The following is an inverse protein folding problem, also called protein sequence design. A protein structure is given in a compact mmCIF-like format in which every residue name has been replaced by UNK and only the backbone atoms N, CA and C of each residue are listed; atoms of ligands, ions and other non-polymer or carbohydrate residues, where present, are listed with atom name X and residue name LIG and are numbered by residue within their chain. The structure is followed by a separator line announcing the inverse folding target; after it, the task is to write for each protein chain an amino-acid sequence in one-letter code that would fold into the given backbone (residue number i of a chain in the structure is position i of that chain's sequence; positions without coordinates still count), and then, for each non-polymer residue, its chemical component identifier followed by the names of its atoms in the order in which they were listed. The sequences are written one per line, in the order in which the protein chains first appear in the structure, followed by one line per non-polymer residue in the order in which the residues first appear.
data_IF_565913177785
#
_entry.id   IF_565913177785
#
_cell.length_a   1.000
_cell.length_b   1.000
_cell.length_c   1.000
_cell.angle_alpha   90.00
_cell.angle_beta   90.00
_cell.angle_gamma   90.00
#
_symmetry.space_group_name_H-M   'P 1'
#
loop_
_entity.id
_entity.type
_entity.pdbx_description
1 polymer ?
#
# COMPACT_ATOMS: atom_id res chain seq x y z
N UNK A 1 -38.36 -9.01 15.06
CA UNK A 1 -37.20 -9.48 14.28
C UNK A 1 -35.45 -8.29 14.68
N UNK A 2 -34.67 -8.43 14.90
CA UNK A 2 -33.23 -8.06 14.88
C UNK A 2 -33.37 -7.05 13.31
N UNK A 3 -33.33 -5.54 13.25
CA UNK A 3 -32.91 -5.09 12.09
C UNK A 3 -31.32 -5.37 11.72
N UNK A 4 -30.99 -6.68 11.49
CA UNK A 4 -30.17 -6.71 10.61
C UNK A 4 -29.56 -5.67 10.40
N UNK A 5 -28.19 -4.74 10.66
CA UNK A 5 -27.82 -3.59 9.47
C UNK A 5 -26.87 -4.40 8.29
N UNK A 6 -27.55 -4.68 7.31
CA UNK A 6 -26.76 -4.91 5.95
C UNK A 6 -25.20 -4.65 5.45
N UNK A 7 -25.12 -3.06 6.02
CA UNK A 7 -24.04 -2.66 5.88
C UNK A 7 -22.96 -2.80 6.92
N UNK A 8 -23.39 -2.73 7.95
CA UNK A 8 -22.46 -3.20 9.40
C UNK A 8 -21.83 -4.37 8.72
N UNK A 9 -22.67 -5.81 8.25
CA UNK A 9 -21.85 -6.76 8.54
C UNK A 9 -20.74 -6.79 6.76
N UNK A 10 -21.61 -6.13 6.14
CA UNK A 10 -20.74 -5.58 4.57
C UNK A 10 -19.03 -5.29 5.16
N UNK A 11 -19.51 -3.83 5.75
CA UNK A 11 -18.40 -3.53 6.48
C UNK A 11 -17.40 -4.47 7.01
N UNK A 12 -17.77 -5.35 8.19
CA UNK A 12 -17.38 -6.36 9.13
C UNK A 12 -16.47 -7.58 7.99
N UNK A 13 -17.24 -7.71 7.18
CA UNK A 13 -16.95 -8.71 6.32
C UNK A 13 -15.67 -7.91 5.13
N UNK A 14 -15.69 -6.69 4.93
CA UNK A 14 -14.61 -5.55 4.13
C UNK A 14 -13.39 -5.85 4.87
N UNK A 15 -13.45 -5.56 6.22
CA UNK A 15 -12.30 -5.25 7.13
C UNK A 15 -12.01 -6.66 7.61
N UNK A 16 -12.37 -7.79 7.79
CA UNK A 16 -11.93 -8.97 7.87
C UNK A 16 -11.13 -9.27 6.41
N UNK A 17 -11.97 -8.99 5.64
CA UNK A 17 -10.85 -9.85 4.57
C UNK A 17 -9.23 -8.84 3.99
N UNK A 18 -9.20 -7.67 4.89
CA UNK A 18 -8.13 -7.09 4.75
C UNK A 18 -7.42 -6.96 5.81
N UNK A 19 -7.87 -7.76 7.23
CA UNK A 19 -7.06 -7.87 7.95
C UNK A 19 -5.84 -8.73 7.65
N UNK A 20 -5.67 -9.87 6.77
CA UNK A 20 -4.73 -10.77 6.54
C UNK A 20 -3.15 -9.97 6.01
N UNK A 21 -3.25 -8.73 6.25
CA UNK A 21 -1.32 -8.58 5.97
C UNK A 21 -1.25 -8.52 4.88
N UNK A 22 -1.68 -8.99 3.77
CA UNK A 22 -1.57 -8.56 2.11
C UNK A 22 -1.23 -7.56 1.25
N UNK A 23 -2.18 -6.78 1.57
CA UNK A 23 -1.97 -5.29 1.21
C UNK A 23 -0.88 -4.46 1.76
N UNK A 24 -0.68 -4.86 2.93
CA UNK A 24 0.65 -4.26 3.90
C UNK A 24 2.18 -4.59 2.90
N UNK A 25 2.23 -5.98 2.50
CA UNK A 25 3.15 -6.19 2.25
C UNK A 25 3.14 -5.85 0.78
N UNK A 26 2.33 -5.94 0.01
CA UNK A 26 2.57 -5.14 -1.28
C UNK A 26 2.94 -3.78 -1.35
N UNK A 27 2.12 -2.97 -0.60
CA UNK A 27 2.26 -1.32 -0.18
C UNK A 27 3.66 -1.78 -0.12
N UNK A 28 4.85 -2.14 0.67
CA UNK A 28 5.84 -1.79 1.25
C UNK A 28 6.95 -2.42 0.18
N UNK A 29 6.55 -3.92 -0.49
CA UNK A 29 7.32 -4.21 -1.91
C UNK A 29 7.31 -2.75 -2.73
N UNK A 30 6.04 -2.48 -2.97
CA UNK A 30 6.09 -1.06 -3.92
C UNK A 30 6.84 -0.33 -3.62
N UNK A 31 6.55 0.65 -2.38
CA UNK A 31 7.88 1.30 -2.08
C UNK A 31 9.08 1.47 -2.39
N UNK A 32 9.47 -0.03 -1.75
CA UNK A 32 11.11 -0.45 -1.86
C UNK A 32 11.33 -0.75 -3.30
N UNK A 33 10.14 -0.73 -4.14
CA UNK A 33 10.85 -0.76 -5.45
C UNK A 33 10.84 0.86 -5.81
N UNK A 34 10.52 2.16 -5.63
CA UNK A 34 11.08 3.05 -5.71
C UNK A 34 12.18 3.03 -5.38
N UNK A 35 12.80 3.11 -4.66
CA UNK A 35 13.86 2.80 -3.76
C UNK A 35 15.06 1.94 -4.87
N UNK A 36 14.44 1.39 -5.94
CA UNK A 36 15.50 0.41 -6.99
C UNK A 36 15.60 1.80 -7.89
N UNK A 37 14.78 2.66 -8.16
CA UNK A 37 15.08 3.87 -9.04
C UNK A 37 16.70 4.40 -9.03
N UNK A 38 17.17 4.67 -7.89
CA UNK A 38 18.07 5.52 -6.82
C UNK A 38 19.47 4.81 -7.27
N UNK A 39 19.02 2.70 -7.41
CA UNK A 39 20.34 2.61 -7.81
C UNK A 39 20.77 2.27 -9.27
N UNK A 40 19.81 2.02 -10.15
CA UNK A 40 19.82 1.22 -11.60
C UNK A 40 19.85 2.74 -12.07
N UNK A 41 19.41 3.86 -11.82
CA UNK A 41 18.29 5.32 -12.36
C UNK A 41 17.30 4.11 -14.11
N UNK A 42 17.16 3.03 -14.16
CA UNK A 42 16.52 2.42 -15.31
C UNK A 42 14.94 2.61 -14.92
N UNK A 43 14.17 3.83 -15.15
CA UNK A 43 12.98 3.86 -14.84
C UNK A 43 11.64 3.30 -15.46
N UNK A 44 12.12 2.49 -16.81
CA UNK A 44 11.31 1.79 -17.50
C UNK A 44 11.09 0.65 -16.81
N UNK A 45 12.19 -0.43 -16.41
CA UNK A 45 11.88 -1.62 -15.76
C UNK A 45 10.96 -1.39 -14.40
N UNK A 46 11.07 -0.48 -13.76
CA UNK A 46 10.17 -0.38 -12.67
C UNK A 46 9.04 0.21 -12.59
N UNK A 47 8.37 0.88 -13.70
CA UNK A 47 7.38 0.93 -13.94
C UNK A 47 6.44 -0.49 -14.37
N UNK A 48 6.97 -1.15 -15.21
CA UNK A 48 6.94 -2.36 -15.41
C UNK A 48 6.27 -3.70 -14.38
N UNK A 49 7.79 -3.05 -13.17
CA UNK A 49 7.13 -3.78 -11.95
C UNK A 49 6.10 -3.41 -11.14
N UNK A 50 5.99 -2.37 -10.83
CA UNK A 50 4.82 -1.94 -10.23
C UNK A 50 3.65 -2.34 -10.41
N UNK A 51 3.66 -2.11 -12.35
CA UNK A 51 2.22 -2.43 -12.78
C UNK A 51 1.99 -3.45 -12.19
N UNK A 52 2.37 -4.85 -12.17
CA UNK A 52 2.54 -6.21 -11.83
C UNK A 52 1.98 -6.48 -10.19
N UNK A 53 2.59 -5.43 -9.75
CA UNK A 53 1.65 -5.40 -7.98
C UNK A 53 0.29 -5.65 -7.54
N UNK A 54 -0.39 -5.26 -8.68
CA UNK A 54 -1.85 -5.15 -8.36
C UNK A 54 -2.18 -7.06 -8.70
N UNK A 55 -1.97 -7.64 -10.08
CA UNK A 55 -1.83 -8.44 -10.51
C UNK A 55 -1.29 -9.87 -9.32
N UNK A 56 -0.05 -9.54 -8.75
CA UNK A 56 0.70 -10.26 -7.60
C UNK A 56 -0.45 -10.34 -6.84
N UNK A 57 -0.76 -9.32 -6.04
CA UNK A 57 -1.64 -9.08 -5.07
C UNK A 57 -2.89 -9.37 -5.23
N UNK A 58 -3.74 -9.68 -6.15
CA UNK A 58 -5.04 -10.44 -6.61
C UNK A 58 -4.91 -12.04 -6.76
N UNK A 59 -3.60 -12.39 -7.05
CA UNK A 59 -3.13 -13.81 -7.02
C UNK A 59 -3.04 -14.08 -5.50
N UNK A 60 -2.29 -13.62 -5.29
CA UNK A 60 -2.09 -14.30 -3.10
C UNK A 60 -3.28 -13.89 -2.08
N UNK A 61 -4.40 -13.02 -2.90
CA UNK A 61 -5.87 -13.24 -2.16
C UNK A 61 -6.15 -14.55 -2.68
N UNK A 62 -5.85 -14.76 -3.79
CA UNK A 62 -6.71 -15.76 -4.39
C UNK A 62 -6.30 -17.39 -3.41
N UNK A 63 -4.84 -16.99 -3.21
CA UNK A 63 -4.03 -18.56 -2.73
C UNK A 63 -4.44 -18.59 -0.88
N UNK A 64 -4.20 -17.10 -0.53
CA UNK A 64 -4.39 -17.48 0.89
C UNK A 64 -5.38 -16.75 1.73
N UNK A 65 -6.02 -15.92 1.06
CA UNK A 65 -7.41 -15.22 1.93
C UNK A 65 -8.70 -15.65 1.72
N UNK A 66 -8.91 -16.31 0.27
CA UNK A 66 -10.20 -17.32 -0.36
C UNK A 66 -10.05 -18.16 0.20
N UNK A 67 -9.29 -18.98 0.34
CA UNK A 67 -9.79 -20.30 1.19
C UNK A 67 -9.79 -20.23 2.59
N UNK A 68 -9.63 -19.75 3.09
CA UNK A 68 -9.72 -19.30 4.50
C UNK A 68 -10.99 -18.81 5.54
N UNK A 69 -11.32 -17.90 4.39
CA UNK A 69 -12.77 -16.96 4.47
C UNK A 69 -14.22 -17.10 3.83
N UNK A 70 -13.27 -18.25 2.65
CA UNK A 70 -15.01 -18.06 1.72
C UNK A 70 -14.28 -17.21 0.64
N UNK A 71 -15.05 -17.14 -0.41
CA UNK A 71 -15.34 -16.44 -1.54
C UNK A 71 -16.88 -15.23 -1.11
N UNK A 72 -16.44 -14.09 -0.80
CA UNK A 72 -17.06 -13.06 -0.44
C UNK A 72 -17.38 -12.10 -1.96
N UNK A 73 -18.36 -12.49 -2.67
CA UNK A 73 -18.45 -11.45 -3.92
C UNK A 73 -19.71 -9.94 -3.04
N UNK A 74 -18.60 -9.38 -3.17
CA UNK A 74 -19.08 -7.69 -3.30
C UNK A 74 -19.96 -7.93 -4.59
N UNK A 75 -21.32 -6.85 -4.31
CA UNK A 75 -22.24 -6.65 -5.28
C UNK A 75 -21.43 -5.37 -6.50
N UNK A 76 -22.16 -5.75 -7.43
CA UNK A 76 -21.69 -4.38 -8.14
C UNK A 76 -22.24 -3.33 -7.86
N UNK A 77 -23.53 -3.37 -7.36
CA UNK A 77 -24.41 -2.04 -6.80
C UNK A 77 -23.60 -2.20 -5.20
N UNK A 78 -22.96 -2.30 -4.76
CA UNK A 78 -22.42 -2.26 -3.31
C UNK A 78 -21.64 -1.01 -3.35
N UNK A 79 -21.13 -0.46 -2.22
CA UNK A 79 -19.90 0.32 -1.99
C UNK A 79 -18.41 -0.47 -1.68
N UNK A 80 -18.76 -2.08 -1.57
CA UNK A 80 -17.74 -2.29 -1.28
C UNK A 80 -17.09 -3.22 -2.51
N UNK A 81 -17.17 -3.32 -3.73
CA UNK A 81 -16.66 -3.25 -4.59
C UNK A 81 -16.10 -1.70 -5.25
N UNK A 82 -16.84 -0.63 -5.08
CA UNK A 82 -16.89 0.75 -5.47
C UNK A 82 -14.88 1.02 -4.35
N UNK A 83 -15.52 0.80 -3.05
CA UNK A 83 -14.02 0.61 -2.25
C UNK A 83 -12.71 0.05 -2.90
N UNK A 84 -13.11 -1.10 -3.21
CA UNK A 84 -11.53 -2.09 -3.55
C UNK A 84 -11.32 -1.57 -4.91
N UNK A 85 -11.79 -1.28 -6.23
CA UNK A 85 -11.55 -0.62 -6.90
C UNK A 85 -11.08 0.69 -6.54
N UNK A 86 -11.26 1.94 -6.32
CA UNK A 86 -10.93 3.26 -5.32
C UNK A 86 -9.30 2.90 -4.77
N UNK A 87 -9.61 1.32 -3.67
CA UNK A 87 -8.20 1.40 -3.07
C UNK A 87 -7.44 0.73 -4.27
N UNK A 88 -7.44 0.15 -5.09
CA UNK A 88 -6.46 0.00 -5.92
C UNK A 88 -6.14 1.29 -6.73
N UNK A 89 -7.11 1.88 -7.26
CA UNK A 89 -7.05 3.22 -8.40
C UNK A 89 -5.68 4.28 -7.02
N UNK A 90 -6.32 4.57 -6.24
CA UNK A 90 -5.54 5.42 -5.36
C UNK A 90 -3.92 4.33 -4.88
N UNK A 91 -3.76 3.49 -4.68
CA UNK A 91 -2.09 2.50 -4.78
C UNK A 91 -1.99 2.91 -6.18
N UNK A 92 -2.24 2.57 -7.37
CA UNK A 92 -1.55 3.22 -8.34
C UNK A 92 -1.55 4.07 -8.55
N UNK A 93 -2.48 4.98 -8.44
CA UNK A 93 -2.03 6.40 -8.93
C UNK A 93 -1.29 6.90 -7.98
N UNK A 94 -0.83 6.89 -6.53
CA UNK A 94 0.02 7.21 -6.01
C UNK A 94 0.98 6.41 -6.01
N UNK A 95 1.52 5.67 -6.60
CA UNK A 95 2.96 4.66 -7.07
C UNK A 95 2.84 5.61 -8.33
N UNK A 96 1.89 5.75 -9.01
CA UNK A 96 2.07 6.42 -10.63
C UNK A 96 2.55 7.63 -10.13
N UNK A 97 1.71 8.63 -9.23
CA UNK A 97 2.32 9.86 -9.41
C UNK A 97 3.61 10.44 -8.79
N UNK A 98 4.03 9.22 -7.92
CA UNK A 98 5.29 9.18 -7.03
C UNK A 98 6.20 9.17 -8.12
N UNK A 99 5.79 8.08 -9.08
CA UNK A 99 7.22 7.36 -10.00
C UNK A 99 6.77 8.60 -11.33
N UNK A 100 6.20 9.17 -11.63
CA UNK A 100 5.74 10.16 -12.38
C UNK A 100 6.60 11.85 -12.12
N UNK A 101 6.16 11.84 -10.68
CA UNK A 101 7.42 12.90 -10.06
C UNK A 101 8.30 13.21 -9.90
N UNK A 102 9.52 12.19 -10.12
CA UNK A 102 10.21 11.42 -9.79
C UNK A 102 11.02 11.56 -12.05
N UNK A 103 10.14 10.87 -12.32
CA UNK A 103 10.52 10.67 -14.19
C UNK A 103 10.29 11.96 -14.38
N UNK A 104 9.00 13.27 -13.97
CA UNK A 104 9.11 14.91 -14.50
C UNK A 104 10.78 15.38 -13.94
N UNK A 105 10.84 15.22 -12.53
CA UNK A 105 12.24 15.39 -11.99
C UNK A 105 13.71 14.96 -12.92
N UNK A 106 13.23 14.06 -13.68
CA UNK A 106 14.45 14.18 -14.39
C UNK A 106 15.16 14.75 -15.86
N UNK A 107 13.66 15.34 -15.90
CA UNK A 107 13.47 16.00 -17.37
C UNK A 107 13.36 17.81 -17.60
N UNK A 108 12.97 18.04 -16.46
CA UNK A 108 12.65 19.60 -15.93
C UNK A 108 13.82 20.51 -15.64
N UNK A 109 14.86 20.71 -15.83
CA UNK A 109 15.57 21.11 -14.89
C UNK A 109 15.87 22.79 -14.85
N UNK A 110 14.30 23.67 -15.60
CA UNK A 110 14.52 24.81 -15.69
C UNK A 110 13.04 25.64 -15.07
N UNK A 111 13.20 26.80 -14.23
CA UNK A 111 12.48 27.59 -14.16
C UNK A 111 11.62 28.45 -13.30
N UNK A 112 11.59 27.36 -12.11
CA UNK A 112 9.89 27.44 -11.25
C UNK A 112 10.41 27.61 -10.01
N UNK A 113 10.74 28.32 -9.11
CA UNK A 113 11.25 28.62 -7.91
C UNK A 113 10.57 28.04 -6.87
N UNK A 114 9.12 27.74 -6.95
CA UNK A 114 8.52 26.53 -5.86
C UNK A 114 8.61 25.69 -6.15
N UNK A 115 8.80 25.03 -7.16
CA UNK A 115 9.72 23.42 -7.57
C UNK A 115 11.15 23.50 -7.03
N UNK A 116 11.78 23.98 -7.10
CA UNK A 116 13.25 24.26 -6.82
C UNK A 116 13.02 24.34 -5.21
N UNK A 117 12.13 25.01 -4.28
CA UNK A 117 11.84 24.51 -3.01
C UNK A 117 11.59 23.19 -2.49
N UNK A 118 10.43 22.57 -3.04
CA UNK A 118 10.02 21.19 -3.23
C UNK A 118 11.13 19.99 -3.52
N UNK A 119 12.19 20.53 -4.15
CA UNK A 119 13.55 19.94 -5.01
C UNK A 119 14.50 19.45 -3.61
N UNK A 120 14.73 21.01 -2.70
CA UNK A 120 15.74 21.05 -2.21
C UNK A 120 15.08 20.42 -0.77
N UNK A 121 13.90 20.53 -0.52
CA UNK A 121 13.39 19.83 0.77
C UNK A 121 12.81 18.46 0.65
N UNK A 122 13.30 17.96 -0.83
CA UNK A 122 12.55 16.78 -0.97
C UNK A 122 12.39 15.65 0.08
N UNK A 123 13.02 15.36 1.22
CA UNK A 123 12.72 14.68 2.60
C UNK A 123 11.59 15.01 3.06
N UNK A 124 10.87 16.20 3.25
CA UNK A 124 9.79 17.04 3.85
C UNK A 124 9.01 16.77 2.30
N UNK A 125 9.10 17.13 1.49
CA UNK A 125 8.09 16.76 0.17
C UNK A 125 7.43 15.00 0.04
N UNK A 126 8.38 14.39 0.08
CA UNK A 126 7.70 12.90 0.46
C UNK A 126 7.38 12.72 1.75
N UNK A 127 7.87 12.82 2.92
CA UNK A 127 6.78 12.82 4.08
C UNK A 127 5.47 13.34 4.01
N UNK A 128 5.59 14.51 3.63
CA UNK A 128 4.16 15.22 3.39
C UNK A 128 3.27 14.66 2.35
N UNK A 129 3.70 14.27 0.99
CA UNK A 129 2.90 12.99 0.55
C UNK A 129 2.76 11.66 0.66
N UNK A 130 3.05 10.76 1.33
CA UNK A 130 2.89 10.13 2.06
C UNK A 130 2.04 10.26 2.99
N UNK A 131 2.17 11.03 3.80
CA UNK A 131 1.26 10.93 5.14
C UNK A 131 -0.08 11.35 4.36
N UNK A 132 -0.50 12.37 3.17
CA UNK A 132 -1.81 12.61 2.72
C UNK A 132 -1.81 11.39 1.83
N UNK A 133 -1.90 10.61 1.37
CA UNK A 133 -1.67 9.44 0.60
C UNK A 133 -2.02 8.16 1.55
N UNK A 134 -1.42 8.02 2.42
CA UNK A 134 -1.90 7.11 3.54
C UNK A 134 -2.70 7.46 4.44
N UNK A 135 -2.89 8.80 4.85
CA UNK A 135 -4.31 9.41 5.54
C UNK A 135 -5.49 9.04 4.15
N UNK A 136 -5.24 9.51 3.22
CA UNK A 136 -6.57 9.24 2.27
C UNK A 136 -7.18 8.07 2.29
N UNK A 137 -6.22 7.44 1.65
CA UNK A 137 -6.09 5.55 1.85
C UNK A 137 -7.07 4.96 2.87
N UNK A 138 -6.38 5.40 3.55
CA UNK A 138 -7.20 5.26 5.59
C UNK A 138 -8.49 5.35 5.14
N UNK A 139 -9.09 6.71 4.98
CA UNK A 139 -10.33 7.51 4.88
C UNK A 139 -10.93 6.44 4.23
N UNK A 140 -10.51 6.37 2.92
CA UNK A 140 -11.86 5.62 2.20
C UNK A 140 -11.88 4.14 2.45
N UNK A 141 -10.70 3.57 2.71
CA UNK A 141 -10.87 2.44 2.73
C UNK A 141 -11.36 1.36 4.74
N UNK A 142 -11.11 2.64 5.43
CA UNK A 142 -11.86 2.68 7.11
C UNK A 142 -10.32 1.85 7.57
N UNK A 143 -9.15 1.68 6.96
CA UNK A 143 -8.45 0.63 7.67
C UNK A 143 -7.52 1.91 8.59
N UNK A 144 -7.61 1.45 9.82
CA UNK A 144 -6.62 2.49 10.55
C UNK A 144 -5.27 2.84 10.50
N UNK A 145 -5.01 1.21 10.32
CA UNK A 145 -3.43 0.93 10.35
C UNK A 145 -2.73 1.43 8.97
N UNK A 146 -3.49 2.10 8.43
CA UNK A 146 -2.62 3.31 7.35
C UNK A 146 -2.41 4.46 7.51
N UNK A 147 -3.11 5.21 8.61
CA UNK A 147 -2.86 6.50 9.19
C UNK A 147 -1.31 6.41 10.17
N UNK A 148 -1.29 4.61 10.57
CA UNK A 148 -0.09 4.63 11.18
C UNK A 148 1.28 4.47 10.32
N UNK A 149 0.72 3.66 9.17
CA UNK A 149 1.74 3.97 8.05
C UNK A 149 1.96 5.27 7.19
N UNK A 150 1.28 6.39 7.00
CA UNK A 150 1.42 7.54 6.92
C UNK A 150 2.39 8.29 8.05
N UNK A 151 1.56 8.01 8.88
CA UNK A 151 2.90 8.82 10.25
C UNK A 151 4.00 8.51 10.82
N UNK A 152 4.55 6.91 10.18
CA UNK A 152 5.59 6.22 10.73
C UNK A 152 6.54 6.64 9.12
N UNK A 153 5.82 6.89 8.19
CA UNK A 153 6.62 7.51 7.18
C UNK A 153 7.30 8.73 7.00
N UNK A 154 6.19 9.99 7.36
CA UNK A 154 6.42 10.89 7.58
C UNK A 154 7.89 11.13 8.89
N UNK A 155 7.71 9.93 9.85
CA UNK A 155 8.76 10.32 11.46
C UNK A 155 9.87 9.90 10.31
N UNK A 156 9.97 8.70 9.85
CA UNK A 156 11.30 8.02 8.92
C UNK A 156 12.14 9.19 8.05
N UNK A 157 11.30 9.86 6.88
CA UNK A 157 12.18 11.02 6.49
C UNK A 157 12.06 12.50 7.18
N UNK A 158 11.02 13.23 7.89
CA UNK A 158 11.84 13.81 8.93
C UNK A 158 13.29 13.12 9.56
N UNK A 159 13.27 12.71 10.56
CA UNK A 159 14.43 12.07 11.44
C UNK A 159 15.53 12.33 10.17
N UNK A 160 14.93 11.64 8.84
CA UNK A 160 16.36 11.45 7.98
C UNK A 160 17.16 13.24 7.37
N UNK A 161 16.49 13.98 8.02
CA UNK A 161 17.12 15.51 7.64
C UNK A 161 18.05 15.58 8.92
N UNK A 162 18.15 15.32 10.13
CA UNK A 162 19.18 14.94 11.36
C UNK A 162 20.41 13.83 10.94
N UNK A 163 19.74 12.71 10.09
CA UNK A 163 20.27 11.39 9.89
C UNK A 163 21.23 11.83 8.50
N UNK A 164 22.80 11.69 8.28
CA UNK A 164 23.04 12.16 6.68
C UNK A 164 22.97 10.47 6.35
N UNK A 165 21.69 9.87 6.01
CA UNK A 165 21.09 8.69 5.34
C UNK A 165 21.37 8.80 3.81
N UNK A 166 21.56 7.82 3.20
CA UNK A 166 21.53 8.21 1.54
C UNK A 166 20.14 8.06 1.42
N UNK A 167 19.43 8.46 0.70
CA UNK A 167 18.18 8.12 -0.12
C UNK A 167 17.21 7.37 -0.10
N UNK A 168 18.21 6.23 -0.57
CA UNK A 168 17.45 4.68 -0.32
C UNK A 168 17.05 4.14 0.54
N UNK A 169 18.16 4.15 1.83
CA UNK A 169 18.05 3.81 2.98
C UNK A 169 16.55 3.96 3.40
N UNK A 170 16.29 5.44 3.23
CA UNK A 170 15.26 5.85 4.28
C UNK A 170 13.88 5.43 3.14
N UNK A 171 13.50 4.86 2.10
CA UNK A 171 12.67 4.70 1.43
C UNK A 171 12.79 2.60 1.95
N UNK A 172 14.18 2.11 1.62
CA UNK A 172 13.65 0.88 1.73
C UNK A 172 13.38 0.64 3.43
N UNK A 173 14.03 1.85 4.48
CA UNK A 173 13.40 1.19 5.74
C UNK A 173 11.93 1.30 5.81
N UNK A 174 10.84 2.60 5.45
CA UNK A 174 9.66 2.85 5.19
C UNK A 174 9.10 1.30 4.33
N UNK A 175 9.05 0.90 3.72
CA UNK A 175 8.74 -0.12 2.56
C UNK A 175 9.31 -1.38 3.84
N UNK A 176 10.83 -1.17 3.98
CA UNK A 176 10.40 -2.99 4.58
C UNK A 176 9.74 -3.08 6.34
N UNK A 177 9.84 -2.17 6.79
CA UNK A 177 8.53 -1.94 8.34
C UNK A 177 7.17 -2.36 8.07
N UNK A 178 6.88 -1.75 6.55
CA UNK A 178 5.73 -2.12 6.21
C UNK A 178 5.09 -3.01 5.83
N UNK A 179 6.44 -3.93 4.76
CA UNK A 179 6.10 -5.20 4.62
C UNK A 179 6.34 -6.15 5.76
N UNK A 180 7.71 -6.28 6.95
CA UNK A 180 7.33 -6.73 7.32
C UNK A 180 6.54 -6.81 8.88
N UNK A 181 5.73 -5.67 8.82
CA UNK A 181 4.17 -5.40 9.40
C UNK A 181 2.79 -6.70 9.02
N UNK A 182 3.18 -6.23 7.28
CA UNK A 182 2.29 -7.25 6.40
C UNK A 182 2.60 -8.61 6.88
N UNK A 183 3.74 -9.00 6.78
CA UNK A 183 4.00 -10.24 6.93
C UNK A 183 3.46 -11.42 8.04
N UNK A 184 3.78 -10.17 9.78
CA UNK A 184 3.53 -10.55 10.73
C UNK A 184 1.74 -10.63 11.21
N UNK A 185 1.07 -9.95 10.17
CA UNK A 185 -0.38 -9.96 10.04
C UNK A 185 -0.84 -10.87 9.50
N UNK A 186 -0.12 -11.64 8.24
CA UNK A 186 -0.09 -12.48 7.14
C UNK A 186 -0.05 -13.92 8.44
N UNK A 187 1.06 -13.89 8.95
CA UNK A 187 1.26 -15.08 9.60
C UNK A 187 0.11 -15.39 10.58
N UNK A 188 -0.28 -14.28 11.71
CA UNK A 188 -1.26 -14.35 12.60
C UNK A 188 -2.29 -14.70 12.29
N UNK A 189 -2.49 -14.07 10.76
CA UNK A 189 -4.22 -14.56 10.09
C UNK A 189 -4.01 -16.09 9.38
N UNK A 190 -2.94 -16.42 8.99
CA UNK A 190 -2.80 -17.71 9.20
C UNK A 190 -3.16 -19.10 10.13
N UNK A 191 -2.69 -18.40 10.93
CA UNK A 191 -3.11 -19.45 12.67
C UNK A 191 -4.33 -18.64 12.93
N UNK A 192 -5.15 -17.92 12.99
CA UNK A 192 -6.26 -17.36 13.31
C UNK A 192 -7.69 -17.74 12.60
N UNK A 193 -7.38 -18.13 11.61
CA UNK A 193 -7.98 -19.07 10.19
C UNK A 193 -7.49 -20.44 9.47
N UNK A 194 -7.08 -21.38 9.90
CA UNK A 194 -6.48 -22.01 9.90
C UNK A 194 -7.86 -22.54 8.52
N UNK A 195 -6.69 -23.11 7.26
CA UNK A 195 -7.76 -24.02 6.37
C UNK A 195 -8.38 -25.38 6.85
N UNK A 196 -9.64 -24.93 6.82
CA UNK A 196 -10.85 -26.28 7.25
C UNK A 196 -10.04 -27.30 6.25
N UNK A 197 -9.68 -28.70 6.51
CA UNK A 197 -9.52 -29.82 5.89
C UNK A 197 -10.42 -30.34 5.41
N UNK A 198 -10.80 -30.05 4.39
CA UNK A 198 -12.04 -30.23 3.41
C UNK A 198 -11.48 -31.58 2.94
N UNK A 199 -12.11 -32.77 4.00
CA UNK A 199 -12.51 -34.32 3.35
C UNK A 199 -11.08 -35.21 2.08
N UNK A 200 -10.48 -34.83 2.67
CA UNK A 200 -9.77 -36.05 1.60
C UNK A 200 -9.65 -37.16 1.87
N UNK A 201 -11.05 -37.72 2.19
CA UNK A 201 -11.39 -39.58 2.59
C UNK A 201 -13.26 -39.30 1.67
N UNK A 202 -13.70 -39.50 0.09
CA UNK A 202 -14.69 -39.77 -0.04
C UNK A 202 -14.40 -40.13 -1.36
#
# INVERSE_FOLDING_TARGET
MENVDLKEIERRAYLTYHKDGILDIYLGIGIMTIASVFFYEVFVGITGAIALLPILYAASKKQYTIPRLGYVKFSSNTKGRARNSVTLAILLGTMSAVAGLFAFYSVISSGYTWIELLIANWKITIASILLVVFSLFGYVSDLRRMYYYGLLSSIVFVSGIFLPLPRYMLILTVGGIISLNGFVHLYRFTQEYPLEKGHENE
#
